data_IF_846816235316
#
_entry.id   IF_846816235316
#
_cell.length_a   1.000
_cell.length_b   1.000
_cell.length_c   1.000
_cell.angle_alpha   90.00
_cell.angle_beta   90.00
_cell.angle_gamma   90.00
#
_symmetry.space_group_name_H-M   'P 1'
#
loop_
_entity.id
_entity.type
_entity.pdbx_description
1 polymer ?
#
# COMPACT_ATOMS: atom_id res chain seq x y z
N UNK A 1 -6.59 -7.60 13.79
CA UNK A 1 -6.28 -7.55 12.52
C UNK A 1 -5.22 -6.56 12.81
N UNK A 2 -4.13 -7.68 12.53
CA UNK A 2 -2.63 -7.30 12.70
C UNK A 2 -1.62 -8.40 11.90
N UNK A 3 -1.68 -9.59 12.00
CA UNK A 3 -0.97 -10.75 11.51
C UNK A 3 -0.08 -10.23 10.17
N UNK A 4 -1.15 -9.69 9.38
CA UNK A 4 -0.66 -9.48 7.42
C UNK A 4 0.22 -7.98 8.33
N UNK A 5 -0.17 -7.54 9.09
CA UNK A 5 1.36 -6.17 9.28
C UNK A 5 2.03 -6.48 10.09
N UNK A 6 2.59 -7.38 11.05
CA UNK A 6 3.32 -7.80 11.62
C UNK A 6 4.06 -8.57 10.55
N UNK A 7 3.86 -9.10 9.84
CA UNK A 7 4.70 -9.60 8.93
C UNK A 7 5.20 -8.53 7.64
N UNK A 8 4.68 -7.38 7.61
CA UNK A 8 5.04 -6.79 6.28
C UNK A 8 6.14 -5.98 7.46
N UNK A 9 5.76 -5.29 8.58
CA UNK A 9 6.55 -5.07 8.82
C UNK A 9 8.21 -5.72 9.67
N UNK A 10 8.19 -6.71 9.39
CA UNK A 10 9.39 -7.36 9.57
C UNK A 10 9.92 -7.81 7.90
N UNK A 11 9.03 -7.78 7.24
CA UNK A 11 9.56 -8.55 5.59
C UNK A 11 9.51 -7.30 4.64
N UNK A 12 9.22 -6.11 4.91
CA UNK A 12 8.85 -4.79 4.24
C UNK A 12 7.51 -4.62 4.01
N UNK A 13 7.29 -3.38 3.75
CA UNK A 13 5.93 -3.14 3.31
C UNK A 13 5.49 -3.49 2.13
N UNK A 14 4.31 -4.39 2.05
CA UNK A 14 3.54 -4.76 0.81
C UNK A 14 4.26 -6.41 0.61
N UNK A 15 5.43 -7.02 1.40
CA UNK A 15 5.10 -8.62 1.54
C UNK A 15 4.02 -9.51 1.33
N UNK A 16 3.07 -9.06 2.14
CA UNK A 16 1.67 -9.66 1.86
C UNK A 16 0.83 -8.63 1.63
N UNK A 17 0.14 -9.04 0.75
CA UNK A 17 -1.41 -8.42 0.06
C UNK A 17 -2.58 -9.50 0.25
N UNK A 18 -3.67 -8.62 0.48
CA UNK A 18 -4.88 -9.11 0.20
C UNK A 18 -5.21 -9.85 -0.88
N UNK A 19 -5.83 -10.81 -1.18
CA UNK A 19 -6.00 -11.47 -2.71
C UNK A 19 -7.06 -10.66 -3.36
N UNK A 20 -7.54 -10.20 -2.63
CA UNK A 20 -9.49 -9.38 -3.02
C UNK A 20 -8.88 -8.22 -3.58
N UNK A 21 -7.41 -7.66 -3.34
CA UNK A 21 -7.00 -6.51 -3.79
C UNK A 21 -6.19 -6.70 -5.22
N UNK A 22 -6.74 -5.66 -6.51
CA UNK A 22 -5.89 -5.81 -7.62
C UNK A 22 -4.78 -5.28 -7.80
N UNK A 23 -3.78 -5.90 -8.58
CA UNK A 23 -2.48 -5.22 -8.78
C UNK A 23 -2.56 -3.86 -8.84
N UNK A 24 -3.75 -3.20 -9.99
CA UNK A 24 -3.71 -1.99 -9.95
C UNK A 24 -5.24 -1.77 -9.87
N UNK A 25 -5.20 -1.00 -8.54
CA UNK A 25 -6.25 -0.52 -7.97
C UNK A 25 -7.04 0.84 -9.22
N UNK A 26 -8.00 1.03 -8.91
CA UNK A 26 -8.97 2.58 -9.32
C UNK A 26 -9.25 3.49 -8.68
N UNK A 27 -9.20 2.87 -7.27
CA UNK A 27 -8.78 3.76 -6.12
C UNK A 27 -7.61 3.86 -5.54
N UNK A 28 -7.23 5.47 -5.05
CA UNK A 28 -6.01 5.46 -4.07
C UNK A 28 -6.61 6.40 -3.04
N UNK A 29 -4.69 6.89 -2.63
CA UNK A 29 -5.53 7.75 -1.83
C UNK A 29 -5.17 8.93 -2.40
N UNK A 30 -5.85 10.22 -1.88
CA UNK A 30 -6.90 11.69 -2.67
C UNK A 30 -5.60 12.50 -2.48
N UNK A 31 -5.03 13.14 -3.45
CA UNK A 31 -4.20 13.47 -3.30
C UNK A 31 -3.81 14.89 -2.66
N UNK A 32 -5.45 15.96 -2.12
CA UNK A 32 -5.20 16.41 -0.85
C UNK A 32 -5.20 16.00 0.42
N UNK A 33 -5.22 14.29 0.89
CA UNK A 33 -4.98 13.97 1.77
C UNK A 33 -4.17 12.61 1.89
N UNK A 34 -2.71 13.23 1.11
CA UNK A 34 -1.49 12.68 1.12
C UNK A 34 -0.92 12.63 2.80
N UNK A 35 -0.58 10.78 3.26
CA UNK A 35 0.05 10.93 4.08
C UNK A 35 2.08 11.49 3.87
N UNK A 36 2.44 11.47 4.95
CA UNK A 36 3.96 12.32 4.90
C UNK A 36 4.61 10.81 4.28
N UNK A 37 4.17 9.52 4.61
CA UNK A 37 4.74 8.19 4.33
C UNK A 37 4.30 8.04 2.99
N UNK A 38 3.23 8.36 2.20
CA UNK A 38 2.73 8.22 1.21
C UNK A 38 4.36 8.14 0.35
N UNK A 39 4.48 6.79 -0.34
CA UNK A 39 5.67 7.01 -1.88
C UNK A 39 4.80 7.00 -3.45
N UNK A 40 4.94 7.98 -4.00
CA UNK A 40 4.26 7.84 -5.53
C UNK A 40 4.91 6.89 -5.79
N UNK A 41 3.70 5.74 -6.48
CA UNK A 41 4.26 4.82 -8.16
C UNK A 41 5.12 5.82 -8.72
N UNK A 42 6.40 5.01 -9.37
CA UNK A 42 6.85 5.43 -10.61
C UNK A 42 6.24 5.87 -11.90
N UNK A 43 5.71 4.47 -12.04
CA UNK A 43 4.16 4.89 -13.31
C UNK A 43 3.32 6.05 -13.13
N UNK A 44 3.17 7.13 -11.82
CA UNK A 44 2.12 7.72 -11.64
C UNK A 44 2.95 9.32 -11.71
N UNK A 45 4.00 9.50 -12.24
CA UNK A 45 4.99 10.50 -13.03
C UNK A 45 4.34 11.02 -14.14
#
# INVERSE_FOLDING_TARGET
MGVLDSINERWGRGALRLASVPTNPDWGVRREMMSQSFTTRVDQL
#
